data_IF_959140787980
#
_entry.id   IF_959140787980
#
_cell.length_a   1.000
_cell.length_b   1.000
_cell.length_c   1.000
_cell.angle_alpha   90.00
_cell.angle_beta   90.00
_cell.angle_gamma   90.00
#
_symmetry.space_group_name_H-M   'P 1'
#
loop_
_entity.id
_entity.type
_entity.pdbx_description
1 polymer ?
#
# COMPACT_ATOMS: atom_id res chain seq x y z
N UNK A 1 14.61 -48.03 -90.87
CA UNK A 1 14.84 -49.14 -89.76
C UNK A 1 14.26 -49.06 -88.77
N UNK A 2 13.90 -50.22 -87.67
CA UNK A 2 12.67 -50.57 -86.87
C UNK A 2 12.38 -49.46 -85.53
N UNK A 3 11.08 -50.10 -84.88
CA UNK A 3 9.90 -49.10 -83.75
C UNK A 3 10.60 -48.98 -82.78
N UNK A 4 10.35 -47.89 -81.72
CA UNK A 4 9.27 -48.74 -80.89
C UNK A 4 8.81 -47.14 -80.32
N UNK A 5 6.96 -47.38 -80.17
CA UNK A 5 6.56 -46.58 -78.87
C UNK A 5 6.93 -47.16 -77.38
N UNK A 6 7.08 -46.39 -77.03
CA UNK A 6 6.31 -46.62 -75.46
C UNK A 6 4.96 -45.24 -74.74
N UNK A 7 4.02 -45.99 -74.55
CA UNK A 7 3.67 -45.39 -73.44
C UNK A 7 3.37 -43.97 -72.51
N UNK A 8 1.53 -43.80 -72.84
CA UNK A 8 0.87 -42.77 -71.95
C UNK A 8 1.03 -42.76 -70.30
N UNK A 9 1.86 -41.91 -69.60
CA UNK A 9 1.84 -41.68 -68.18
C UNK A 9 0.75 -40.02 -67.93
N UNK A 10 0.00 -40.78 -67.05
CA UNK A 10 -1.28 -40.39 -66.27
C UNK A 10 -0.70 -39.01 -65.78
N UNK A 11 -1.57 -37.76 -66.36
CA UNK A 11 -2.19 -36.34 -65.91
C UNK A 11 -2.02 -36.65 -63.84
N UNK A 12 -1.18 -36.77 -63.37
CA UNK A 12 -1.45 -36.91 -61.67
C UNK A 12 -1.97 -35.23 -61.39
N UNK A 13 -3.56 -35.05 -60.94
CA UNK A 13 -3.82 -34.04 -60.37
C UNK A 13 -3.08 -33.64 -59.40
N UNK A 14 -2.57 -32.34 -59.11
CA UNK A 14 -2.33 -31.96 -58.06
C UNK A 14 -2.89 -31.71 -56.97
N UNK A 15 -3.37 -31.47 -55.47
CA UNK A 15 -4.04 -31.93 -54.63
C UNK A 15 -3.77 -30.74 -54.19
N UNK A 16 -4.97 -29.44 -54.47
CA UNK A 16 -5.36 -28.48 -54.41
C UNK A 16 -4.83 -27.96 -52.46
N UNK A 17 -3.90 -26.93 -52.80
CA UNK A 17 -2.97 -26.47 -51.27
C UNK A 17 -4.89 -25.58 -50.66
N UNK A 18 -5.22 -26.54 -49.50
CA UNK A 18 -5.84 -26.21 -48.47
C UNK A 18 -5.70 -24.19 -48.37
N UNK A 19 -6.24 -23.30 -48.85
CA UNK A 19 -6.50 -21.81 -48.09
C UNK A 19 -7.34 -22.04 -46.71
N UNK A 20 -8.08 -22.91 -46.24
CA UNK A 20 -9.14 -22.98 -45.19
C UNK A 20 -7.86 -22.92 -44.10
N UNK A 21 -6.46 -23.45 -44.13
CA UNK A 21 -5.57 -24.32 -42.34
C UNK A 21 -5.00 -22.74 -42.09
N UNK A 22 -4.34 -22.12 -43.08
CA UNK A 22 -4.28 -20.55 -42.74
C UNK A 22 -5.03 -19.48 -42.18
N UNK A 23 -6.22 -19.39 -42.49
CA UNK A 23 -7.36 -19.19 -42.29
C UNK A 23 -7.94 -19.22 -40.90
N UNK A 24 -8.15 -20.50 -40.31
CA UNK A 24 -8.71 -20.89 -39.23
C UNK A 24 -7.33 -20.48 -38.09
N UNK A 25 -6.34 -20.88 -38.35
CA UNK A 25 -4.91 -20.63 -37.45
C UNK A 25 -4.87 -19.24 -37.11
N UNK A 26 -4.42 -18.46 -37.79
CA UNK A 26 -5.07 -16.88 -37.93
C UNK A 26 -6.15 -16.24 -37.42
N UNK A 27 -7.38 -16.97 -36.97
CA UNK A 27 -8.64 -16.85 -36.14
C UNK A 27 -8.22 -17.45 -35.16
N UNK A 28 -7.73 -18.49 -34.62
CA UNK A 28 -7.26 -19.05 -33.67
C UNK A 28 -6.30 -18.23 -33.18
N UNK A 29 -5.10 -17.84 -33.60
CA UNK A 29 -4.14 -16.96 -33.04
C UNK A 29 -4.35 -15.74 -32.96
N UNK A 30 -5.93 -15.29 -33.30
CA UNK A 30 -6.23 -13.92 -33.23
C UNK A 30 -7.37 -14.59 -31.61
N UNK A 31 -7.73 -15.21 -31.55
CA UNK A 31 -9.25 -15.22 -30.54
C UNK A 31 -8.16 -16.04 -29.43
N UNK A 32 -6.88 -16.32 -29.62
CA UNK A 32 -6.37 -16.88 -28.43
C UNK A 32 -5.67 -15.74 -27.50
N UNK A 33 -5.36 -14.93 -28.41
CA UNK A 33 -4.43 -13.06 -28.34
C UNK A 33 -5.49 -12.39 -28.16
N UNK A 34 -6.79 -12.06 -27.84
CA UNK A 34 -7.75 -11.69 -27.73
C UNK A 34 -8.41 -11.77 -26.08
N UNK A 35 -8.08 -13.40 -25.87
CA UNK A 35 -8.77 -13.70 -24.33
C UNK A 35 -7.09 -13.58 -23.69
N UNK A 36 -5.87 -13.80 -23.99
CA UNK A 36 -5.23 -13.28 -23.08
C UNK A 36 -4.92 -11.59 -22.85
N UNK A 37 -5.24 -11.26 -24.09
CA UNK A 37 -5.64 -9.66 -23.47
C UNK A 37 -6.70 -9.15 -22.25
N UNK A 38 -7.79 -10.29 -22.78
CA UNK A 38 -8.90 -9.71 -21.67
C UNK A 38 -8.34 -10.28 -20.29
N UNK A 39 -7.82 -11.25 -20.13
CA UNK A 39 -7.85 -11.85 -18.76
C UNK A 39 -6.47 -11.42 -18.11
N UNK A 40 -5.48 -10.95 -19.17
CA UNK A 40 -4.12 -10.78 -18.29
C UNK A 40 -3.92 -9.48 -17.07
N UNK A 41 -5.06 -8.26 -17.08
CA UNK A 41 -5.63 -7.58 -16.67
C UNK A 41 -6.08 -7.95 -15.01
N UNK A 42 -6.52 -9.11 -15.09
CA UNK A 42 -7.49 -9.91 -14.29
C UNK A 42 -6.19 -10.44 -13.10
N UNK A 43 -5.66 -11.41 -13.96
CA UNK A 43 -3.89 -12.42 -13.43
C UNK A 43 -3.48 -11.38 -12.72
N UNK A 44 -3.15 -10.26 -13.44
CA UNK A 44 -2.16 -9.34 -12.89
C UNK A 44 -2.85 -8.39 -11.66
N UNK A 45 -4.47 -8.06 -12.03
CA UNK A 45 -4.57 -7.55 -10.54
C UNK A 45 -4.92 -8.13 -9.48
N UNK A 46 -4.89 -9.80 -9.26
CA UNK A 46 -4.75 -10.71 -8.18
C UNK A 46 -4.08 -10.64 -7.73
N UNK A 47 -2.83 -10.53 -8.49
CA UNK A 47 -1.58 -10.73 -7.91
C UNK A 47 -1.33 -9.66 -7.60
N UNK A 48 -1.63 -8.57 -7.44
CA UNK A 48 -0.70 -6.94 -7.05
C UNK A 48 -1.97 -6.08 -5.55
N UNK A 49 -3.31 -7.61 -5.19
CA UNK A 49 -4.29 -7.15 -4.50
C UNK A 49 -5.11 -5.82 -5.40
N UNK A 50 -5.42 -5.87 -6.64
CA UNK A 50 -5.60 -4.99 -7.65
C UNK A 50 -7.95 -5.11 -7.53
N UNK A 51 -8.34 -4.91 -8.07
CA UNK A 51 -9.68 -4.71 -8.01
C UNK A 51 -10.79 -6.01 -8.31
N UNK A 52 -9.74 -7.37 -8.55
CA UNK A 52 -10.32 -8.44 -8.37
C UNK A 52 -10.27 -8.89 -7.23
N UNK A 53 -9.57 -8.58 -6.18
CA UNK A 53 -9.67 -8.99 -4.76
C UNK A 53 -11.10 -8.58 -4.16
N UNK A 54 -12.08 -8.17 -4.86
CA UNK A 54 -13.74 -7.99 -4.33
C UNK A 54 -14.34 -8.92 -4.62
N UNK A 55 -13.78 -9.93 -6.01
CA UNK A 55 -14.46 -10.83 -5.79
C UNK A 55 -14.03 -12.07 -5.48
N UNK A 56 -12.45 -12.33 -5.21
CA UNK A 56 -11.89 -13.34 -4.69
C UNK A 56 -11.37 -13.17 -3.27
N UNK A 57 -11.74 -12.35 -2.36
CA UNK A 57 -11.51 -12.29 -1.35
C UNK A 57 -12.39 -13.35 -0.61
N UNK A 58 -11.87 -13.93 0.35
CA UNK A 58 -13.29 -15.04 0.97
C UNK A 58 -13.95 -14.26 2.62
N UNK A 59 -13.88 -12.76 2.59
CA UNK A 59 -14.49 -12.14 3.18
C UNK A 59 -14.91 -11.01 2.29
N UNK A 60 -16.48 -10.68 2.88
CA UNK A 60 -17.41 -9.90 2.11
C UNK A 60 -17.45 -8.64 3.06
N UNK A 61 -16.68 -7.79 2.88
CA UNK A 61 -16.45 -6.37 2.95
C UNK A 61 -17.37 -5.10 2.19
N UNK A 62 -18.15 -4.44 3.07
CA UNK A 62 -18.92 -3.32 1.76
C UNK A 62 -18.92 -2.06 3.31
N UNK A 63 -19.18 -0.63 2.53
CA UNK A 63 -19.42 0.18 3.70
C UNK A 63 -20.66 0.02 4.69
N UNK A 64 -21.59 -0.76 3.72
CA UNK A 64 -22.78 -1.20 4.26
C UNK A 64 -22.74 -2.12 5.92
N UNK A 65 -21.56 -2.82 5.83
CA UNK A 65 -21.16 -3.89 6.80
C UNK A 65 -20.57 -2.66 8.22
N UNK A 66 -20.17 -1.75 7.79
CA UNK A 66 -19.46 -0.86 9.03
C UNK A 66 -21.23 -0.60 9.88
N UNK A 67 -21.22 -1.10 11.15
CA UNK A 67 -22.09 -0.39 12.46
C UNK A 67 -22.27 0.65 12.40
N UNK A 68 -23.13 1.01 13.65
CA UNK A 68 -23.08 2.13 14.36
C UNK A 68 -21.90 2.26 15.27
N UNK A 69 -21.44 3.65 14.76
CA UNK A 69 -20.55 3.86 15.52
C UNK A 69 -20.38 5.17 16.77
N UNK A 70 -21.40 5.36 16.78
CA UNK A 70 -22.19 6.67 18.08
C UNK A 70 -21.05 6.27 18.93
N UNK A 71 -20.52 7.80 19.65
CA UNK A 71 -20.08 7.28 20.59
C UNK A 71 -18.63 7.21 20.79
N UNK A 72 -17.97 6.46 19.46
CA UNK A 72 -16.42 5.89 19.06
C UNK A 72 -16.02 7.23 18.36
N UNK A 73 -14.75 7.11 18.84
CA UNK A 73 -13.23 8.40 18.42
C UNK A 73 -12.96 7.80 17.74
N UNK A 74 -12.05 7.80 16.40
CA UNK A 74 -10.93 7.50 15.39
C UNK A 74 -10.35 8.63 15.16
N UNK A 75 -8.99 8.16 15.29
CA UNK A 75 -8.04 9.24 14.16
C UNK A 75 -7.84 8.60 13.24
N UNK A 76 -7.57 9.22 11.76
CA UNK A 76 -6.93 8.93 10.93
C UNK A 76 -6.02 9.80 10.09
N UNK A 77 -4.51 9.01 9.99
CA UNK A 77 -3.39 9.97 9.94
C UNK A 77 -3.54 10.40 8.36
N UNK A 78 -3.10 10.50 7.41
CA UNK A 78 -3.37 11.72 6.23
C UNK A 78 -4.58 11.18 5.68
N UNK A 79 -5.94 11.84 6.41
CA UNK A 79 -7.15 11.50 5.95
C UNK A 79 -7.49 13.06 5.35
N UNK A 80 -6.72 13.83 4.73
CA UNK A 80 -7.44 14.74 3.50
C UNK A 80 -6.94 14.66 2.12
N UNK A 81 -6.84 12.97 1.91
CA UNK A 81 -6.78 12.97 0.48
C UNK A 81 -7.05 11.03 0.08
N UNK A 82 -6.62 10.50 -0.97
CA UNK A 82 -6.54 9.35 -1.19
C UNK A 82 -7.53 8.25 -0.05
N UNK A 83 -6.55 7.12 0.45
CA UNK A 83 -7.30 6.21 1.37
C UNK A 83 -8.02 6.60 2.44
N UNK A 84 -6.93 7.51 3.11
CA UNK A 84 -7.57 7.79 4.65
C UNK A 84 -8.62 9.14 4.57
N UNK A 85 -8.80 9.43 3.33
CA UNK A 85 -10.55 10.40 3.11
C UNK A 85 -11.51 9.21 2.94
N UNK A 86 -11.35 8.20 2.36
CA UNK A 86 -12.53 7.24 2.13
C UNK A 86 -12.41 6.87 3.72
N UNK A 87 -11.35 6.30 4.08
CA UNK A 87 -12.10 5.70 5.56
C UNK A 87 -12.18 6.59 6.78
N UNK A 88 -11.94 7.99 6.30
CA UNK A 88 -12.56 9.00 7.49
C UNK A 88 -13.94 9.22 7.19
N UNK A 89 -14.09 9.32 5.68
CA UNK A 89 -15.86 9.30 5.25
C UNK A 89 -16.42 7.97 5.78
N UNK A 90 -16.22 6.89 5.23
CA UNK A 90 -17.41 5.82 6.40
C UNK A 90 -17.41 5.96 7.51
N UNK A 91 -16.34 6.04 7.85
CA UNK A 91 -16.39 6.11 9.53
C UNK A 91 -17.04 7.45 9.96
N UNK A 92 -16.97 8.31 9.26
CA UNK A 92 -17.85 9.62 9.22
C UNK A 92 -19.49 9.59 9.44
N UNK A 93 -20.04 8.78 7.92
CA UNK A 93 -20.70 8.54 8.04
C UNK A 93 -21.60 7.36 8.64
N UNK A 94 -21.00 6.88 9.46
CA UNK A 94 -21.55 5.65 10.82
C UNK A 94 -21.30 6.36 12.33
N UNK A 95 -21.35 7.75 11.70
CA UNK A 95 -21.68 8.05 13.25
C UNK A 95 -20.18 8.51 14.52
N UNK A 96 -18.92 7.74 13.85
CA UNK A 96 -17.90 8.10 14.41
C UNK A 96 -17.39 9.63 14.55
N UNK A 97 -17.05 10.09 15.60
CA UNK A 97 -16.39 11.39 15.84
C UNK A 97 -14.87 10.95 15.20
N UNK A 98 -14.42 11.93 14.54
CA UNK A 98 -13.42 11.25 13.48
C UNK A 98 -12.41 12.96 13.52
N UNK A 99 -11.41 12.47 13.99
CA UNK A 99 -9.67 13.15 13.58
C UNK A 99 -9.08 13.14 12.51
N UNK A 100 -9.19 14.43 11.52
CA UNK A 100 -8.74 13.93 10.56
C UNK A 100 -7.27 14.66 10.41
N UNK A 101 -5.76 13.70 10.32
CA UNK A 101 -4.99 14.20 10.96
C UNK A 101 -4.03 14.10 9.63
N UNK A 102 -3.71 15.41 9.23
CA UNK A 102 -2.52 15.38 8.04
C UNK A 102 -1.70 17.01 8.00
N UNK A 103 -0.66 17.27 7.63
CA UNK A 103 0.49 17.76 7.79
C UNK A 103 -0.15 19.41 7.05
N UNK A 104 -1.60 19.32 6.50
CA UNK A 104 -1.45 20.59 5.53
C UNK A 104 -2.59 21.37 6.10
N UNK A 105 -2.95 22.56 6.61
CA UNK A 105 -4.12 22.84 7.66
C UNK A 105 -5.39 22.85 6.46
N UNK A 106 -4.99 23.43 5.28
CA UNK A 106 -6.28 24.06 4.37
C UNK A 106 -6.33 22.87 3.82
N UNK A 107 -5.74 21.53 3.19
CA UNK A 107 -6.20 20.24 3.13
C UNK A 107 -7.24 20.21 3.37
N UNK A 108 -6.30 19.42 5.10
CA UNK A 108 -7.24 18.58 6.15
C UNK A 108 -8.55 19.82 6.25
N UNK A 109 -8.54 21.11 6.71
CA UNK A 109 -9.83 21.93 6.74
C UNK A 109 -10.87 21.34 5.62
N UNK A 110 -10.33 21.74 4.34
CA UNK A 110 -11.06 21.05 3.59
C UNK A 110 -11.92 19.69 3.17
N UNK A 111 -11.01 19.10 3.73
CA UNK A 111 -11.44 17.71 3.80
C UNK A 111 -12.51 17.40 4.79
N UNK A 112 -11.98 18.29 6.05
CA UNK A 112 -13.38 18.29 7.09
C UNK A 112 -14.28 18.48 6.78
N UNK A 113 -14.42 19.86 5.80
CA UNK A 113 -15.85 20.61 5.66
C UNK A 113 -16.41 19.86 4.32
N UNK A 114 -16.05 18.60 3.34
CA UNK A 114 -16.23 18.01 2.73
C UNK A 114 -17.03 16.88 3.22
N UNK A 115 -16.51 15.92 4.28
CA UNK A 115 -16.85 15.22 5.00
C UNK A 115 -18.23 15.16 6.22
N UNK A 116 -18.04 16.27 6.50
CA UNK A 116 -18.98 16.76 7.03
C UNK A 116 -20.14 17.28 6.14
N UNK A 117 -20.24 17.46 4.76
CA UNK A 117 -21.03 17.96 4.12
C UNK A 117 -21.96 16.69 3.61
N UNK A 118 -20.82 15.72 3.29
CA UNK A 118 -21.53 14.24 2.68
C UNK A 118 -22.00 13.24 3.83
N UNK A 119 -21.67 13.52 5.49
CA UNK A 119 -22.50 12.94 5.98
C UNK A 119 -22.95 13.32 6.92
N UNK A 120 -23.70 14.71 6.99
CA UNK A 120 -24.51 15.35 8.00
C UNK A 120 -23.35 15.47 9.23
N UNK A 121 -22.53 14.73 9.71
CA UNK A 121 -21.80 14.41 10.97
C UNK A 121 -21.45 15.70 11.19
N UNK A 122 -21.40 15.85 12.50
CA UNK A 122 -20.64 17.56 12.64
C UNK A 122 -19.58 16.98 13.77
N UNK A 123 -19.42 15.81 14.24
CA UNK A 123 -17.89 15.55 15.04
C UNK A 123 -16.83 15.21 13.96
N UNK A 124 -16.65 15.86 12.57
CA UNK A 124 -15.29 15.62 12.03
C UNK A 124 -14.09 16.77 12.69
N UNK A 125 -13.22 16.71 13.25
CA UNK A 125 -12.21 17.77 13.17
C UNK A 125 -10.96 17.80 12.79
N UNK A 126 -10.46 18.71 12.70
CA UNK A 126 -8.69 18.77 12.22
C UNK A 126 -7.88 18.96 13.13
N UNK A 127 -6.33 18.13 13.15
CA UNK A 127 -5.87 18.15 13.94
C UNK A 127 -4.50 18.26 12.90
N UNK A 128 -3.26 19.28 12.93
CA UNK A 128 -2.50 19.30 12.43
C UNK A 128 -1.49 18.23 12.66
N UNK A 129 -0.77 17.26 12.03
CA UNK A 129 0.55 16.05 12.14
C UNK A 129 1.23 16.20 11.06
N UNK A 130 2.48 15.86 10.95
CA UNK A 130 3.46 16.03 10.46
C UNK A 130 4.14 15.25 10.66
N UNK A 131 4.53 13.79 10.31
CA UNK A 131 4.90 12.62 10.76
C UNK A 131 6.11 12.66 10.38
N UNK A 132 7.10 14.01 9.79
CA UNK A 132 8.58 14.09 9.27
C UNK A 132 9.27 14.91 10.83
N UNK A 133 8.05 15.27 11.41
CA UNK A 133 9.00 16.24 12.99
C UNK A 133 7.92 15.51 14.19
N UNK A 134 9.22 14.90 15.07
CA UNK A 134 8.88 14.22 15.85
C UNK A 134 8.24 15.57 16.96
N UNK A 135 8.31 16.57 16.74
CA UNK A 135 8.31 17.73 17.95
C UNK A 135 6.35 17.69 17.49
N UNK A 136 6.00 17.45 16.33
CA UNK A 136 4.85 17.96 15.19
C UNK A 136 3.78 16.51 15.99
N UNK A 137 4.87 15.63 15.90
CA UNK A 137 3.66 13.92 16.38
C UNK A 137 3.70 14.38 18.27
N UNK A 138 4.37 14.78 18.76
CA UNK A 138 4.51 15.03 20.25
C UNK A 138 2.75 16.45 20.70
N UNK A 139 3.29 17.05 20.10
CA UNK A 139 2.25 18.46 19.71
C UNK A 139 0.90 18.03 19.00
N UNK A 140 0.82 16.38 18.49
CA UNK A 140 -0.51 16.37 17.93
C UNK A 140 -1.45 15.65 18.95
N UNK A 141 -0.39 14.79 19.49
CA UNK A 141 -0.57 13.62 20.63
C UNK A 141 -0.95 14.49 21.80
N UNK A 142 -0.70 15.92 22.26
CA UNK A 142 -0.90 16.68 23.51
C UNK A 142 -2.26 17.27 23.00
N UNK A 143 -2.56 18.09 22.01
CA UNK A 143 -3.78 18.22 21.33
C UNK A 143 -4.75 17.50 21.04
N UNK A 144 -4.77 15.90 21.06
CA UNK A 144 -5.75 15.13 21.15
C UNK A 144 -6.46 14.72 22.50
N UNK A 145 -5.17 14.76 22.98
CA UNK A 145 -5.46 14.24 24.89
C UNK A 145 -6.24 15.78 25.68
N UNK A 146 -5.53 16.64 25.09
CA UNK A 146 -6.41 18.09 25.41
C UNK A 146 -8.42 18.01 25.18
N UNK A 147 -8.49 17.10 23.84
CA UNK A 147 -9.91 17.26 23.89
C UNK A 147 -10.82 16.04 25.32
N UNK A 148 -9.70 15.38 25.69
CA UNK A 148 -10.54 14.11 26.92
C UNK A 148 -11.26 13.62 26.28
N UNK A 149 -11.39 13.25 24.76
CA UNK A 149 -12.33 12.18 24.37
C UNK A 149 -11.50 10.53 24.25
N UNK A 150 -12.65 9.64 23.88
CA UNK A 150 -11.75 8.53 23.66
C UNK A 150 -11.30 8.09 22.78
N UNK A 151 -10.04 6.81 22.22
CA UNK A 151 -9.10 6.42 21.13
C UNK A 151 -9.78 5.44 20.98
N UNK A 152 -11.09 5.38 20.43
CA UNK A 152 -10.92 3.63 20.23
C UNK A 152 -10.38 3.17 18.98
N UNK A 153 -10.24 3.77 17.36
CA UNK A 153 -9.62 3.76 16.66
C UNK A 153 -8.46 4.17 16.33
N UNK A 154 -7.14 3.81 16.70
CA UNK A 154 -6.14 4.64 15.64
C UNK A 154 -5.95 3.91 14.11
N UNK A 155 -5.83 4.68 12.95
CA UNK A 155 -5.57 4.25 11.28
C UNK A 155 -4.11 5.10 11.62
N UNK A 156 -3.08 3.92 11.32
CA UNK A 156 -1.94 4.64 10.35
C UNK A 156 -1.74 4.47 9.53
N UNK A 157 -2.97 5.49 8.25
CA UNK A 157 -2.68 4.96 7.09
C UNK A 157 -1.97 6.42 6.45
N UNK A 158 -0.85 7.85 6.72
CA UNK A 158 -0.39 8.56 6.44
C UNK A 158 1.01 7.26 6.03
N UNK A 159 1.17 7.66 4.43
CA UNK A 159 2.81 7.77 4.14
C UNK A 159 3.53 8.35 2.69
N UNK A 160 4.59 7.84 2.33
CA UNK A 160 5.50 8.57 1.58
C UNK A 160 5.67 7.52 0.68
N UNK A 161 5.97 7.60 -0.83
CA UNK A 161 6.94 7.04 -1.66
C UNK A 161 7.48 8.23 -2.58
N UNK A 162 8.55 8.46 -2.21
CA UNK A 162 9.12 9.16 -3.31
C UNK A 162 9.61 8.21 -4.91
N UNK A 163 9.80 7.25 -4.52
CA UNK A 163 10.38 6.14 -5.42
C UNK A 163 9.13 6.81 -6.88
N UNK A 164 9.46 6.63 -7.84
CA UNK A 164 8.77 6.48 -8.89
C UNK A 164 9.14 4.41 -9.08
N UNK A 165 8.63 3.40 -8.77
CA UNK A 165 8.70 2.40 -8.57
C UNK A 165 10.28 1.48 -9.67
N UNK A 166 11.13 1.68 -9.02
CA UNK A 166 12.52 1.14 -9.12
C UNK A 166 12.34 -0.46 -9.13
N UNK A 167 11.59 -1.15 -9.59
CA UNK A 167 11.59 -2.63 -9.78
C UNK A 167 11.50 -2.87 -11.57
N UNK A 168 11.29 -1.92 -12.38
CA UNK A 168 11.23 -2.14 -13.70
C UNK A 168 11.87 -0.25 -14.86
N UNK A 169 12.63 0.17 -13.99
CA UNK A 169 12.60 1.27 -14.05
C UNK A 169 14.39 2.05 -14.24
N UNK A 170 15.49 0.96 -14.24
CA UNK A 170 16.51 1.37 -14.35
C UNK A 170 17.46 1.48 -13.63
N UNK A 171 19.28 1.76 -13.27
CA UNK A 171 19.65 1.65 -11.85
C UNK A 171 20.05 3.24 -11.80
N UNK A 172 19.29 4.09 -12.30
CA UNK A 172 19.63 5.47 -12.28
C UNK A 172 18.79 6.36 -11.66
N UNK A 173 17.90 5.68 -11.07
CA UNK A 173 16.77 6.74 -9.94
C UNK A 173 16.89 6.27 -8.63
N UNK A 174 17.93 7.34 -8.41
CA UNK A 174 17.98 7.72 -6.73
C UNK A 174 17.64 9.30 -7.02
N UNK A 175 16.06 9.90 -7.39
CA UNK A 175 15.53 11.10 -7.50
C UNK A 175 15.21 10.63 -6.08
N UNK A 176 15.69 11.96 -5.21
CA UNK A 176 14.87 12.01 -3.98
C UNK A 176 14.95 11.13 -2.47
N UNK A 177 16.40 10.71 -2.19
CA UNK A 177 16.59 10.87 -0.77
C UNK A 177 16.75 11.92 -0.10
N UNK A 178 15.55 12.28 1.01
CA UNK A 178 15.16 12.86 1.53
C UNK A 178 15.67 12.54 3.39
N UNK A 179 16.22 13.84 4.08
CA UNK A 179 15.80 13.65 5.38
C UNK A 179 14.84 14.40 6.43
N UNK A 180 13.99 13.67 7.21
CA UNK A 180 12.62 13.84 7.85
C UNK A 180 13.56 15.34 8.88
N UNK A 181 12.85 16.28 9.61
CA UNK A 181 13.61 16.97 10.30
C UNK A 181 14.29 16.61 11.41
N UNK A 182 14.06 15.62 11.94
CA UNK A 182 15.08 14.45 12.88
C UNK A 182 15.85 13.77 12.32
N UNK A 183 15.97 14.15 11.19
CA UNK A 183 17.85 13.47 10.70
C UNK A 183 17.44 12.05 9.84
N UNK A 184 15.77 11.16 9.43
CA UNK A 184 15.69 9.93 9.31
C UNK A 184 15.64 9.75 7.79
N UNK A 185 16.05 8.88 7.06
CA UNK A 185 15.37 8.57 6.14
C UNK A 185 14.36 8.97 5.97
N UNK A 186 14.12 9.34 4.64
CA UNK A 186 12.34 9.80 4.80
C UNK A 186 11.05 8.92 4.61
N UNK A 187 11.17 7.79 4.27
CA UNK A 187 10.35 7.20 3.78
C UNK A 187 10.22 5.82 5.48
N UNK A 188 11.22 5.72 6.02
CA UNK A 188 11.07 5.52 7.56
C UNK A 188 10.68 6.37 8.64
N UNK A 189 11.41 7.30 8.09
CA UNK A 189 11.02 8.16 8.94
C UNK A 189 9.05 8.55 9.20
N UNK A 190 9.11 8.50 8.26
CA UNK A 190 7.53 9.42 8.03
C UNK A 190 6.93 7.86 7.77
N UNK A 191 6.17 6.43 7.63
CA UNK A 191 6.07 5.45 7.47
C UNK A 191 6.12 5.03 9.01
N UNK A 192 7.18 4.84 9.47
CA UNK A 192 7.35 4.04 10.11
C UNK A 192 7.77 4.36 11.61
N UNK A 193 8.45 5.46 12.00
CA UNK A 193 9.02 6.08 13.24
C UNK A 193 8.55 6.82 13.64
N UNK A 194 7.67 7.95 12.89
CA UNK A 194 6.46 8.59 13.26
C UNK A 194 5.12 8.33 13.83
N UNK A 195 5.03 7.28 13.18
CA UNK A 195 3.60 6.36 13.79
C UNK A 195 4.40 5.74 14.82
N UNK A 196 4.98 4.84 15.00
CA UNK A 196 5.46 4.64 16.00
C UNK A 196 5.66 5.51 17.18
N UNK A 197 6.31 6.32 16.85
CA UNK A 197 5.88 7.59 18.56
C UNK A 197 4.88 8.11 18.28
N UNK A 198 3.78 8.04 17.50
CA UNK A 198 2.44 8.62 17.72
C UNK A 198 1.93 7.58 18.51
N UNK A 199 1.81 6.50 17.84
CA UNK A 199 0.96 5.30 18.70
C UNK A 199 1.80 5.21 20.31
N UNK A 200 3.20 5.55 20.13
CA UNK A 200 3.71 5.40 22.16
C UNK A 200 2.87 6.21 22.55
N UNK A 201 3.00 7.49 22.10
CA UNK A 201 2.52 8.69 23.05
C UNK A 201 0.99 8.48 23.10
N UNK A 202 0.06 8.10 22.45
CA UNK A 202 -1.23 7.73 22.65
C UNK A 202 -1.27 6.06 23.31
N UNK A 203 -0.32 5.79 23.83
CA UNK A 203 -0.54 4.28 24.41
C UNK A 203 -1.97 4.49 25.36
N UNK A 204 -1.49 4.97 26.49
CA UNK A 204 -2.48 4.76 27.68
C UNK A 204 -3.68 5.59 27.26
N UNK A 205 -3.79 6.62 26.03
CA UNK A 205 -5.59 6.70 25.44
C UNK A 205 -5.89 5.35 25.05
N UNK A 206 -5.21 5.06 24.24
CA UNK A 206 -5.79 3.59 23.66
C UNK A 206 -6.29 2.21 24.59
N UNK A 207 -5.58 2.56 25.77
CA UNK A 207 -5.85 1.35 27.01
C UNK A 207 -6.87 1.93 27.99
N UNK A 208 -7.06 3.17 27.96
CA UNK A 208 -7.79 3.78 28.60
C UNK A 208 -9.90 3.52 27.64
N UNK A 209 -9.79 3.52 26.36
CA UNK A 209 -10.15 3.40 25.56
C UNK A 209 -10.47 2.20 25.23
N UNK A 210 -10.20 0.79 26.13
CA UNK A 210 -10.46 -0.29 25.70
C UNK A 210 -11.88 -0.97 25.48
N UNK A 211 -12.68 -1.46 24.81
CA UNK A 211 -12.20 -2.49 23.57
C UNK A 211 -11.39 -0.89 22.80
N UNK A 212 -9.98 -1.00 22.30
CA UNK A 212 -10.00 -0.07 20.85
C UNK A 212 -8.69 -0.82 20.12
N UNK A 213 -8.26 -0.20 18.86
CA UNK A 213 -7.42 -0.87 17.70
C UNK A 213 -6.71 -0.08 17.00
N UNK A 214 -5.26 -0.59 16.93
CA UNK A 214 -4.83 -0.32 16.09
C UNK A 214 -4.76 -0.47 14.50
N UNK A 215 -4.55 0.01 13.35
CA UNK A 215 -4.33 -0.36 11.68
C UNK A 215 -3.24 0.24 11.18
N UNK A 216 -2.04 -0.04 11.35
CA UNK A 216 -1.20 -0.22 10.42
C UNK A 216 -1.16 -0.24 9.28
N UNK A 217 -1.10 0.75 8.23
CA UNK A 217 -1.37 0.71 6.89
C UNK A 217 0.01 0.13 5.71
N UNK A 218 0.23 -0.85 5.50
CA UNK A 218 1.47 -1.30 5.20
C UNK A 218 1.10 -1.30 3.15
N UNK A 219 1.78 -2.35 2.76
CA UNK A 219 1.91 -2.53 1.13
C UNK A 219 2.58 -3.77 0.99
N UNK A 220 1.61 -4.60 -0.23
CA UNK A 220 2.88 -5.20 -1.01
C UNK A 220 3.97 -5.06 -1.23
N UNK A 221 4.72 -4.13 -1.38
CA UNK A 221 6.19 -3.04 -1.26
C UNK A 221 6.69 -3.62 -0.12
N UNK A 222 5.83 -4.14 0.94
CA UNK A 222 6.69 -4.72 2.09
C UNK A 222 7.50 -6.32 2.07
N UNK A 223 6.98 -7.07 0.27
CA UNK A 223 8.20 -7.74 0.04
C UNK A 223 9.35 -7.58 -0.81
N UNK A 224 9.39 -6.27 -1.22
CA UNK A 224 10.76 -5.73 -1.84
C UNK A 224 11.78 -4.98 -0.86
N UNK A 225 11.65 -5.42 0.42
CA UNK A 225 12.16 -4.46 1.34
C UNK A 225 13.94 -5.33 0.95
N UNK A 226 15.00 -5.30 1.83
CA UNK A 226 16.34 -5.32 1.36
C UNK A 226 16.37 -6.79 1.78
N UNK A 227 17.16 -7.06 0.89
CA UNK A 227 17.45 -8.67 0.63
C UNK A 227 18.80 -9.01 1.15
N UNK A 228 19.07 -10.17 2.39
CA UNK A 228 18.21 -10.76 3.06
C UNK A 228 17.48 -10.48 3.89
N UNK A 229 18.16 -9.20 4.72
CA UNK A 229 18.24 -8.75 6.13
C UNK A 229 16.91 -7.95 6.31
N UNK A 230 15.63 -7.47 4.82
CA UNK A 230 14.36 -6.94 5.24
C UNK A 230 14.66 -6.07 5.68
N UNK A 231 15.29 -5.28 6.96
CA UNK A 231 15.46 -3.94 7.68
C UNK A 231 17.07 -3.81 7.93
N UNK A 232 17.44 -2.56 7.35
CA UNK A 232 19.09 -2.16 7.57
C UNK A 232 18.70 -0.52 8.28
N UNK A 233 18.87 -1.33 9.77
CA UNK A 233 19.03 0.21 10.57
C UNK A 233 20.03 1.06 10.39
N UNK A 234 21.48 0.71 9.70
CA UNK A 234 22.61 1.64 9.78
C UNK A 234 21.63 2.99 8.37
N UNK A 235 20.71 2.15 7.74
CA UNK A 235 20.22 3.32 6.52
C UNK A 235 19.14 3.86 7.22
N UNK A 236 18.66 3.90 7.83
CA UNK A 236 17.54 5.12 8.69
C UNK A 236 18.11 6.58 9.02
N UNK A 237 19.39 6.14 9.83
CA UNK A 237 19.95 7.74 9.77
C UNK A 237 21.19 7.71 8.77
N UNK A 238 21.35 8.17 7.86
CA UNK A 238 22.65 8.19 7.30
C UNK A 238 22.92 9.86 7.15
N UNK A 239 24.48 10.08 6.98
CA UNK A 239 24.84 11.29 7.27
C UNK A 239 24.58 11.97 6.09
N UNK A 240 24.40 11.21 4.64
CA UNK A 240 24.29 12.38 3.63
C UNK A 240 23.74 11.23 2.35
N UNK A 241 23.30 11.49 1.64
CA UNK A 241 23.47 10.97 -0.24
C UNK A 241 24.35 9.93 -0.25
N UNK A 242 25.78 10.59 -0.03
CA UNK A 242 26.90 10.21 -0.58
C UNK A 242 26.75 8.40 0.60
N UNK A 243 27.05 8.68 1.49
CA UNK A 243 26.85 7.55 2.56
C UNK A 243 26.27 6.52 2.65
N UNK A 244 24.82 7.09 2.31
CA UNK A 244 23.50 6.15 2.46
C UNK A 244 23.62 5.12 0.50
N UNK A 245 24.36 5.99 -0.12
CA UNK A 245 25.04 5.41 -1.31
C UNK A 245 25.89 4.33 -1.32
N UNK A 246 27.41 4.33 -0.63
CA UNK A 246 28.33 3.85 -0.75
C UNK A 246 27.67 2.64 0.53
N UNK A 247 26.24 2.69 1.13
CA UNK A 247 25.90 1.18 2.12
C UNK A 247 24.96 0.39 1.16
N UNK A 248 25.05 1.00 -0.23
CA UNK A 248 24.04 0.58 -1.09
C UNK A 248 22.31 0.94 -0.74
N UNK A 249 21.53 1.70 -0.36
CA UNK A 249 20.77 2.72 -0.77
C UNK A 249 19.98 2.43 -1.67
N UNK A 250 18.99 1.61 -1.94
CA UNK A 250 17.74 1.76 -2.89
C UNK A 250 16.44 2.26 -2.37
N UNK A 251 16.07 2.98 -3.42
CA UNK A 251 14.91 3.83 -2.71
C UNK A 251 13.19 3.23 -3.16
N UNK A 252 13.29 2.35 -3.63
CA UNK A 252 12.24 0.97 -3.78
C UNK A 252 12.14 -0.09 -2.32
N UNK A 253 13.62 -0.31 -2.20
CA UNK A 253 13.81 -1.05 -0.76
C UNK A 253 13.81 -0.42 0.34
N UNK A 254 13.66 0.69 0.39
CA UNK A 254 13.31 1.82 1.25
C UNK A 254 12.43 2.02 1.69
N UNK A 255 11.61 2.12 0.24
CA UNK A 255 9.79 2.20 0.82
C UNK A 255 9.89 0.97 1.06
N UNK A 256 9.91 -0.36 0.58
CA UNK A 256 9.56 -1.55 1.22
C UNK A 256 9.91 -2.24 2.41
N UNK A 257 10.77 -1.49 2.77
CA UNK A 257 11.64 -1.80 4.32
C UNK A 257 10.79 -0.95 5.27
N UNK A 258 9.72 0.18 5.30
CA UNK A 258 9.31 1.03 5.80
C UNK A 258 7.92 0.29 5.68
N UNK A 259 7.15 -0.60 4.61
CA UNK A 259 6.32 -1.27 5.12
C UNK A 259 5.86 -2.76 5.62
N UNK A 260 7.48 -3.17 5.63
CA UNK A 260 7.88 -4.22 6.19
C UNK A 260 7.93 -4.10 7.67
N UNK A 261 8.75 -2.57 8.17
CA UNK A 261 8.70 -2.46 9.80
C UNK A 261 7.03 -1.83 10.11
N UNK A 262 6.38 -1.38 9.18
CA UNK A 262 4.96 -1.68 10.03
C UNK A 262 4.23 -2.67 10.38
N UNK A 263 4.38 -3.87 9.33
CA UNK A 263 4.03 -5.31 9.96
C UNK A 263 4.41 -5.66 10.94
N UNK A 264 5.73 -5.60 11.40
CA UNK A 264 6.41 -5.82 12.15
C UNK A 264 6.34 -5.26 13.65
N UNK A 265 5.93 -4.22 13.28
CA UNK A 265 5.42 -3.25 14.22
C UNK A 265 4.05 -3.63 14.70
N UNK A 266 2.80 -3.88 13.95
CA UNK A 266 1.73 -4.17 14.32
C UNK A 266 1.76 -5.46 15.06
N UNK A 267 2.75 -6.17 14.98
CA UNK A 267 2.36 -7.51 15.83
C UNK A 267 3.36 -7.92 17.02
N UNK A 268 4.17 -6.86 17.55
CA UNK A 268 5.23 -6.69 18.34
C UNK A 268 3.97 -5.28 19.18
N UNK A 269 3.36 -4.48 18.99
CA UNK A 269 2.36 -3.47 19.17
C UNK A 269 1.47 -4.77 20.32
N UNK A 270 0.93 -6.14 19.17
CA UNK A 270 -0.09 -6.74 19.57
C UNK A 270 0.51 -7.58 20.88
N UNK A 271 1.80 -8.11 21.11
CA UNK A 271 2.24 -8.86 21.70
C UNK A 271 2.15 -7.72 23.44
N UNK A 272 3.12 -6.26 23.25
CA UNK A 272 2.91 -5.37 24.00
C UNK A 272 1.54 -4.82 24.97
N UNK A 273 0.43 -4.88 23.99
CA UNK A 273 -0.96 -4.90 24.50
C UNK A 273 -2.02 -5.81 24.60
N UNK A 274 -1.51 -7.48 24.68
CA UNK A 274 -2.29 -8.51 24.61
C UNK A 274 -3.24 -8.72 25.82
N UNK A 275 -2.89 -7.88 27.08
CA UNK A 275 -3.89 -7.91 28.12
C UNK A 275 -4.24 -6.53 28.35
N UNK A 276 -4.30 -5.81 27.70
CA UNK A 276 -4.83 -4.29 27.82
C UNK A 276 -6.37 -4.13 26.53
N UNK A 277 -6.73 -4.85 26.84
CA UNK A 277 -8.06 -4.85 25.30
C UNK A 277 -7.64 -4.19 24.35
N UNK A 278 -6.32 -4.25 23.64
CA UNK A 278 -6.01 -3.04 22.58
C UNK A 278 -5.53 -4.26 21.30
N UNK A 279 -6.27 -4.58 20.31
CA UNK A 279 -5.79 -5.09 19.36
C UNK A 279 -5.31 -4.39 17.90
N UNK A 280 -4.48 -4.88 17.55
CA UNK A 280 -3.69 -4.44 16.34
C UNK A 280 -3.80 -5.17 15.12
N UNK A 281 -3.76 -4.76 14.08
CA UNK A 281 -3.40 -5.14 12.49
C UNK A 281 -2.57 -3.98 11.96
N UNK A 282 -2.10 -5.30 10.62
CA UNK A 282 -1.74 -4.56 9.81
C UNK A 282 -2.18 -4.69 8.38
N UNK A 283 -1.85 -3.95 6.90
CA UNK A 283 -2.59 -4.19 6.20
C UNK A 283 -1.85 -4.16 4.85
N UNK A 284 -2.26 -4.54 3.77
CA UNK A 284 -2.13 -4.05 1.91
C UNK A 284 -3.41 -3.47 1.66
N UNK A 285 -3.78 -2.39 1.45
CA UNK A 285 -4.83 -1.83 1.10
C UNK A 285 -5.04 -2.00 -0.51
N UNK A 286 -4.46 -2.60 -1.18
CA UNK A 286 -4.72 -2.88 -2.67
C UNK A 286 -3.68 -2.14 -3.35
N UNK A 287 -3.47 -2.45 -4.57
CA UNK A 287 -2.64 -1.26 -5.38
C UNK A 287 -3.90 -0.48 -6.29
N UNK A 288 -3.77 0.92 -5.69
CA UNK A 288 -5.14 1.84 -6.24
C UNK A 288 -4.24 2.74 -6.96
N UNK A 289 -5.13 3.16 -7.88
CA UNK A 289 -4.94 4.36 -9.03
C UNK A 289 -5.22 5.63 -7.59
N UNK A 290 -4.39 6.31 -6.84
CA UNK A 290 -3.51 7.46 -5.95
C UNK A 290 -2.69 8.34 -6.90
N UNK A 291 -3.17 9.88 -5.83
CA UNK A 291 -1.94 10.95 -6.09
C UNK A 291 -0.23 10.08 -5.99
N UNK A 292 -0.28 9.21 -5.13
CA UNK A 292 1.04 8.63 -5.16
C UNK A 292 1.62 7.75 -6.34
N UNK A 293 0.99 7.74 -7.61
CA UNK A 293 1.25 7.57 -8.63
C UNK A 293 1.97 8.34 -9.76
N UNK A 294 1.44 9.69 -9.04
CA UNK A 294 1.99 11.22 -9.85
C UNK A 294 3.09 11.22 -9.88
N UNK A 295 3.72 11.03 -8.98
CA UNK A 295 5.67 10.71 -9.24
C UNK A 295 5.69 9.64 -10.28
N UNK A 296 4.74 8.17 -10.36
CA UNK A 296 5.43 6.96 -11.47
C UNK A 296 5.18 7.90 -13.09
N UNK A 297 4.00 8.25 -13.21
CA UNK A 297 3.72 8.92 -14.45
C UNK A 297 5.06 10.07 -14.56
N UNK A 298 5.08 11.35 -13.95
CA UNK A 298 6.35 11.89 -14.83
C UNK A 298 7.96 11.65 -15.27
N UNK A 299 8.08 10.74 -14.36
CA UNK A 299 9.25 9.53 -14.26
C UNK A 299 9.48 8.80 -15.90
N UNK A 300 7.95 8.00 -15.73
CA UNK A 300 8.00 6.94 -16.69
C UNK A 300 7.99 7.86 -18.38
N UNK A 301 7.58 8.90 -18.34
CA UNK A 301 7.67 10.07 -20.00
C UNK A 301 9.13 10.18 -19.99
N UNK A 302 9.66 10.67 -19.20
CA UNK A 302 11.13 11.53 -19.29
C UNK A 302 12.18 10.31 -19.61
N UNK A 303 11.90 9.16 -18.80
CA UNK A 303 13.02 7.64 -19.23
C UNK A 303 11.85 7.44 -20.51
N UNK A 304 10.86 7.23 -20.61
CA UNK A 304 10.57 6.54 -22.17
C UNK A 304 11.41 7.52 -23.07
N UNK A 305 11.25 8.64 -23.44
CA UNK A 305 12.02 9.26 -24.01
C UNK A 305 13.15 9.12 -24.77
N UNK A 306 14.18 7.79 -23.84
CA UNK A 306 15.51 7.63 -24.21
C UNK A 306 15.36 6.28 -24.71
N UNK A 307 13.98 5.44 -24.61
CA UNK A 307 13.97 4.31 -25.28
C UNK A 307 13.55 4.07 -26.75
N UNK A 308 13.78 2.98 -27.47
CA UNK A 308 13.53 2.54 -28.76
C UNK A 308 11.64 2.90 -29.20
N UNK A 309 11.16 3.26 -29.79
CA UNK A 309 9.81 3.80 -29.93
C UNK A 309 9.11 2.56 -30.20
N UNK A 310 9.61 0.95 -30.15
CA UNK A 310 8.83 -0.39 -29.33
C UNK A 310 9.09 -0.16 -28.30
N UNK A 311 9.74 -0.19 -27.57
CA UNK A 311 9.81 -0.07 -26.06
C UNK A 311 9.25 1.01 -25.27
N UNK A 312 9.04 2.36 -26.34
CA UNK A 312 7.71 2.91 -25.68
C UNK A 312 6.32 2.69 -25.93
N UNK A 313 5.92 2.30 -26.95
CA UNK A 313 4.64 1.52 -27.22
C UNK A 313 4.68 0.25 -26.28
N UNK A 314 5.59 -0.58 -26.02
CA UNK A 314 5.11 -1.33 -24.90
C UNK A 314 4.97 -0.94 -24.11
N UNK A 315 5.83 -0.07 -23.15
CA UNK A 315 5.92 0.27 -21.97
C UNK A 315 4.68 1.21 -21.99
N UNK A 316 4.33 1.98 -22.50
CA UNK A 316 2.69 2.53 -22.29
C UNK A 316 1.81 1.24 -22.31
N UNK A 317 1.78 0.91 -23.41
CA UNK A 317 1.11 -0.19 -23.34
C UNK A 317 1.09 -0.95 -21.81
N UNK A 318 1.81 -1.65 -21.19
CA UNK A 318 2.12 -2.09 -19.80
C UNK A 318 1.10 -1.09 -19.16
N UNK A 319 1.54 0.39 -18.78
CA UNK A 319 1.36 1.21 -18.05
C UNK A 319 -0.21 1.03 -18.19
N UNK A 320 -0.58 0.96 -19.48
CA UNK A 320 -2.60 1.27 -19.62
C UNK A 320 -2.83 -0.28 -18.64
N UNK A 321 -2.46 -1.38 -18.91
CA UNK A 321 -2.88 -2.46 -18.52
C UNK A 321 -2.63 -2.37 -17.14
N UNK A 322 -1.60 -2.19 -16.60
CA UNK A 322 -1.23 -1.86 -15.50
C UNK A 322 -2.13 -1.22 -14.84
N UNK A 323 -2.60 0.23 -14.99
CA UNK A 323 -3.79 1.22 -14.45
C UNK A 323 -5.34 0.30 -14.46
N UNK A 324 -5.46 -0.28 -16.03
CA UNK A 324 -6.61 -1.36 -15.52
C UNK A 324 -6.67 -2.39 -14.54
N UNK A 325 -5.69 -2.85 -13.58
CA UNK A 325 -5.66 -3.84 -12.77
C UNK A 325 -5.47 -3.38 -11.78
N UNK A 326 -5.41 -1.94 -11.36
CA UNK A 326 -5.75 -1.29 -9.74
C UNK A 326 -7.29 -1.27 -9.28
N UNK A 327 -7.18 -1.07 -8.51
CA UNK A 327 -8.37 -0.84 -7.70
C UNK A 327 -8.87 0.64 -7.50
N UNK A 328 -10.49 0.94 -7.09
CA UNK A 328 -10.22 2.25 -7.00
C UNK A 328 -10.23 2.42 -5.46
N UNK A 329 -9.72 4.10 -5.29
CA UNK A 329 -9.27 4.73 -4.05
C UNK A 329 -10.06 4.03 -3.11
N UNK A 330 -11.39 4.28 -3.60
CA UNK A 330 -12.70 3.85 -2.13
C UNK A 330 -12.66 2.65 -2.14
N UNK A 331 -12.38 1.38 -2.71
CA UNK A 331 -12.38 -0.08 -2.42
C UNK A 331 -10.80 -0.23 -1.24
N UNK A 332 -9.95 0.82 -1.68
CA UNK A 332 -8.74 0.52 -0.89
C UNK A 332 -8.80 0.53 0.80
N UNK A 333 -9.91 1.43 1.35
CA UNK A 333 -10.29 1.48 2.32
C UNK A 333 -11.12 0.52 2.74
N UNK A 334 -11.51 -0.06 2.23
CA UNK A 334 -12.52 -1.52 2.88
C UNK A 334 -11.68 -2.12 3.68
N UNK A 335 -10.32 -2.71 3.29
CA UNK A 335 -9.59 -3.38 4.05
C UNK A 335 -9.23 -2.82 5.68
N UNK A 336 -8.65 -1.13 5.55
CA UNK A 336 -8.32 -0.83 7.07
C UNK A 336 -9.80 -0.75 7.68
N UNK A 337 -10.97 -0.22 7.31
CA UNK A 337 -11.95 0.06 7.66
C UNK A 337 -12.52 -1.79 7.92
N UNK A 338 -12.41 -2.77 7.94
CA UNK A 338 -12.82 -3.70 7.87
C UNK A 338 -12.21 -4.49 9.26
N UNK A 339 -10.55 -4.28 9.49
CA UNK A 339 -10.16 -3.94 10.41
C UNK A 339 -10.47 -3.27 11.77
N UNK A 340 -10.68 -2.70 11.85
CA UNK A 340 -10.77 -0.99 12.25
C UNK A 340 -12.24 -1.45 13.23
N UNK A 341 -13.82 -2.41 12.24
CA UNK A 341 -14.67 -2.15 12.97
C UNK A 341 -15.25 -3.65 13.09
N UNK A 342 -14.66 -4.44 12.05
CA UNK A 342 -15.54 -5.92 12.46
C UNK A 342 -15.06 -6.53 13.53
N UNK A 343 -16.37 -7.68 14.46
CA UNK A 343 -16.01 -7.81 15.26
C UNK A 343 -14.71 -8.93 15.33
N UNK A 344 -13.89 -8.66 16.47
CA UNK A 344 -12.63 -9.04 16.91
C UNK A 344 -12.70 -10.69 16.89
N UNK A 345 -13.57 -11.41 17.20
CA UNK A 345 -13.21 -12.56 16.76
C UNK A 345 -13.06 -13.69 15.52
N UNK A 346 -13.41 -12.22 14.64
CA UNK A 346 -13.11 -12.89 12.96
C UNK A 346 -12.00 -12.31 12.74
N UNK A 347 -10.98 -11.55 13.51
CA UNK A 347 -9.73 -11.39 13.32
C UNK A 347 -8.94 -11.65 13.93
N UNK A 348 -7.58 -12.36 13.72
CA UNK A 348 -6.75 -12.66 14.20
C UNK A 348 -5.59 -11.41 14.57
N UNK A 349 -5.33 -10.99 15.88
CA UNK A 349 -4.49 -10.07 16.49
C UNK A 349 -3.18 -10.04 16.30
N UNK A 350 -2.37 -8.87 15.78
CA UNK A 350 -1.24 -8.89 15.03
C UNK A 350 -0.75 -9.42 13.70
N UNK A 351 -1.49 -9.65 13.04
CA UNK A 351 -1.42 -10.27 11.82
C UNK A 351 -1.80 -9.40 10.90
N UNK A 352 -1.51 -9.79 9.49
CA UNK A 352 -1.34 -9.07 8.25
C UNK A 352 -2.37 -9.55 7.27
N UNK A 353 -3.19 -8.47 6.55
CA UNK A 353 -4.10 -8.61 5.51
C UNK A 353 -4.07 -8.10 4.27
N UNK A 354 -4.45 -8.73 3.74
CA UNK A 354 -4.83 -8.17 1.95
C UNK A 354 -6.04 -7.36 1.89
N UNK A 355 -6.12 -7.50 0.82
CA UNK A 355 -7.03 -6.71 0.53
C UNK A 355 -8.48 -7.11 0.59
N UNK A 356 -9.26 -6.34 1.00
CA UNK A 356 -10.72 -7.07 1.78
C UNK A 356 -10.43 -8.02 2.57
N UNK A 357 -9.64 -7.80 3.22
CA UNK A 357 -9.32 -8.34 4.95
C UNK A 357 -8.98 -9.72 5.08
N UNK A 358 -8.58 -10.41 3.75
CA UNK A 358 -7.74 -11.70 3.61
C UNK A 358 -6.89 -11.90 4.07
N UNK A 359 -6.60 -12.13 5.64
CA UNK A 359 -6.36 -12.75 6.60
C UNK A 359 -4.51 -13.73 5.51
N UNK A 360 -3.56 -13.25 5.91
CA UNK A 360 -2.27 -13.78 5.40
C UNK A 360 -1.34 -14.29 6.69
N UNK A 361 -1.76 -13.71 7.50
CA UNK A 361 -1.18 -14.04 8.61
C UNK A 361 0.66 -13.48 9.03
N UNK A 362 1.51 -13.99 8.40
CA UNK A 362 2.90 -13.31 8.35
C UNK A 362 2.70 -12.24 7.03
N UNK A 363 3.40 -10.98 6.59
CA UNK A 363 4.00 -10.72 5.85
C UNK A 363 4.86 -11.16 4.42
N UNK A 364 4.58 -10.95 3.56
CA UNK A 364 5.35 -12.04 2.20
C UNK A 364 6.94 -12.15 2.27
N UNK A 365 7.22 -10.94 2.70
CA UNK A 365 9.11 -10.67 2.82
C UNK A 365 9.77 -12.07 4.18
N UNK A 366 10.70 -13.02 3.70
CA UNK A 366 10.80 -13.94 4.53
C UNK A 366 10.94 -13.65 5.94
N UNK A 367 11.61 -12.57 6.26
CA UNK A 367 11.72 -11.94 7.68
C UNK A 367 10.74 -11.70 8.15
N UNK A 368 9.17 -11.03 7.33
CA UNK A 368 8.14 -10.97 8.24
C UNK A 368 7.49 -11.74 9.05
N UNK A 369 7.96 -13.30 9.09
CA UNK A 369 8.07 -13.93 10.64
C UNK A 369 9.01 -14.22 11.44
N UNK A 370 10.27 -13.07 11.37
CA UNK A 370 11.31 -13.20 12.47
C UNK A 370 11.31 -12.64 13.69
N UNK A 371 10.49 -13.07 14.64
CA UNK A 371 10.34 -12.77 15.87
C UNK A 371 11.70 -12.13 16.46
N UNK A 372 12.52 -12.41 16.32
CA UNK A 372 13.90 -11.42 16.76
C UNK A 372 14.11 -10.38 16.25
N UNK A 373 13.91 -10.25 14.64
CA UNK A 373 13.77 -9.20 14.25
C UNK A 373 12.87 -8.11 14.18
N UNK A 374 11.80 -8.64 14.62
CA UNK A 374 10.57 -7.70 15.46
C UNK A 374 10.57 -7.28 16.71
N UNK A 375 11.39 -7.85 17.41
CA UNK A 375 11.97 -7.29 19.01
C UNK A 375 12.86 -6.22 18.97
N UNK A 376 13.88 -6.23 17.79
CA UNK A 376 15.03 -5.74 17.54
C UNK A 376 14.44 -4.42 16.69
N UNK A 377 13.56 -4.44 16.08
CA UNK A 377 13.41 -2.88 15.16
C UNK A 377 12.19 -2.37 16.71
N UNK A 378 11.44 -3.12 17.18
CA UNK A 378 11.02 -2.59 18.21
C UNK A 378 12.19 -1.11 19.01
N UNK A 379 13.37 -2.31 19.75
CA UNK A 379 14.07 -1.37 20.66
C UNK A 379 14.85 -0.84 19.95
N UNK A 380 15.08 -0.65 18.29
CA UNK A 380 15.85 0.51 17.97
C UNK A 380 15.14 1.27 17.13
N UNK A 381 13.91 1.26 17.13
CA UNK A 381 13.24 2.33 16.79
C UNK A 381 13.19 3.12 18.25
N UNK A 382 12.83 2.34 19.04
CA UNK A 382 12.63 3.42 20.67
C UNK A 382 14.35 4.05 20.89
N UNK A 383 15.86 3.62 21.05
CA UNK A 383 16.75 3.92 20.92
C UNK A 383 16.67 4.87 20.10
N UNK A 384 16.27 5.18 18.68
CA UNK A 384 16.76 6.05 17.88
C UNK A 384 16.40 7.61 18.45
N UNK A 385 14.93 7.39 18.58
CA UNK A 385 13.48 8.56 18.53
C UNK A 385 14.76 8.62 20.40
N UNK A 386 14.85 8.16 21.50
CA UNK A 386 15.62 8.75 22.74
C UNK A 386 16.73 9.70 21.75
N UNK A 387 17.61 9.05 21.19
CA UNK A 387 18.85 9.77 20.44
C UNK A 387 18.50 11.20 19.68
N UNK A 388 17.37 11.48 19.36
CA UNK A 388 16.95 12.88 19.01
C UNK A 388 16.39 13.64 20.03
N UNK A 389 16.42 12.69 21.01
CA UNK A 389 15.40 13.69 22.23
C UNK A 389 14.17 13.76 22.65
N UNK A 390 13.38 12.83 21.99
CA UNK A 390 12.35 13.09 22.23
C UNK A 390 11.55 11.50 23.36
#
# INVERSE_FOLDING_TARGET
>A
MCKLTPIASTETKKPGKTRGGLSKMAVYLSASFAIVIAVFPMIISEMIGGWTAKYTSPVYFTPNSIPDLTGKVAIVTGANTGIGYHTALELARKNAQVIVASRDPTKGQAAVARIQEATDNRDVRFLPLDLSSLASVRSFAQAFQALQLPLNVLILNAGIMKSPGAQFIGKNMTQGFELTQDGFEVHIGVNHIGHFYLTQLLRDSLIASAPSRVVSVSSIAEQGAYQPDGIRFELWKPLNVEYAAAMGYEDGMAYGQSKLANALFAKELAEQLKEHGVTTYSCHPGVIVSELTRYLAANIEEEAMQKSWWSRMLLHAFGKYFELAQMKTADGALTQLHLAVSNVTELSNGEFYHPIGRLMGNPTHAQGSNETLQKELWRETERMIRETGF
#
